data_IF_121507461288
#
_entry.id   IF_121507461288
#
_cell.length_a   1.000
_cell.length_b   1.000
_cell.length_c   1.000
_cell.angle_alpha   90.00
_cell.angle_beta   90.00
_cell.angle_gamma   90.00
#
_symmetry.space_group_name_H-M   'P 1'
#
loop_
_entity.id
_entity.type
_entity.pdbx_description
1 polymer ?
#
# COMPACT_ATOMS: atom_id res chain seq x y z
N UNK A 1 -10.53 2.39 14.19
CA UNK A 1 -10.47 2.13 13.25
C UNK A 1 -10.38 1.00 12.99
N UNK A 2 -10.77 0.07 11.84
CA UNK A 2 -11.17 -1.27 11.52
C UNK A 2 -11.09 -1.35 10.27
N UNK A 3 -10.84 -2.94 10.10
CA UNK A 3 -10.56 -3.20 8.50
C UNK A 3 -11.54 -2.92 7.27
N UNK A 4 -12.72 -2.85 7.96
CA UNK A 4 -13.84 -2.39 7.20
C UNK A 4 -14.39 -0.86 6.84
N UNK A 5 -13.85 -0.42 8.09
CA UNK A 5 -14.39 1.21 7.75
C UNK A 5 -12.75 1.58 7.19
N UNK A 6 -11.63 1.28 6.81
CA UNK A 6 -10.43 1.63 6.16
C UNK A 6 -11.63 1.26 4.55
N UNK A 7 -11.42 0.41 4.10
CA UNK A 7 -12.05 -0.18 2.74
C UNK A 7 -13.02 0.96 2.37
N UNK A 8 -13.74 1.16 2.95
CA UNK A 8 -15.48 1.91 3.20
C UNK A 8 -14.75 3.16 2.81
N UNK A 9 -13.74 4.03 3.50
CA UNK A 9 -13.31 5.55 3.33
C UNK A 9 -11.82 5.55 2.78
N UNK A 10 -11.69 4.52 1.84
CA UNK A 10 -10.32 4.57 1.16
C UNK A 10 -10.90 4.62 -0.19
N UNK A 11 -9.90 5.24 -0.99
CA UNK A 11 -10.35 5.20 -2.74
C UNK A 11 -8.51 4.77 -3.18
N UNK A 12 -7.21 5.08 -2.39
CA UNK A 12 -6.08 5.89 -3.02
C UNK A 12 -5.48 4.53 -2.60
N UNK A 13 -4.61 3.25 -3.35
CA UNK A 13 -3.71 2.65 -2.63
C UNK A 13 -2.19 2.63 -3.38
N UNK A 14 -1.59 3.19 -2.89
CA UNK A 14 -0.23 2.97 -3.15
C UNK A 14 0.97 1.99 -3.17
N UNK A 15 1.21 0.90 -3.97
CA UNK A 15 1.32 -0.59 -3.73
C UNK A 15 2.40 -0.71 -4.40
N UNK A 16 3.88 -0.61 -2.98
CA UNK A 16 4.94 -1.01 -2.73
C UNK A 16 5.45 -2.22 -3.15
N UNK A 17 6.58 -2.07 -4.11
CA UNK A 17 6.97 -3.71 -4.89
C UNK A 17 6.08 -4.05 -5.87
N UNK A 18 5.02 -3.07 -6.08
CA UNK A 18 4.29 -3.79 -7.41
C UNK A 18 5.27 -4.34 -8.74
N UNK A 19 5.27 -4.88 -9.21
CA UNK A 19 5.74 -6.04 -10.37
C UNK A 19 4.98 -5.73 -11.57
N UNK A 20 5.76 -5.49 -12.53
CA UNK A 20 4.82 -5.26 -14.09
C UNK A 20 4.55 -6.78 -14.68
N UNK A 21 5.24 -7.75 -13.89
CA UNK A 21 4.86 -9.15 -14.11
C UNK A 21 3.24 -9.43 -14.14
N UNK A 22 2.69 -10.23 -14.98
CA UNK A 22 1.15 -10.25 -14.14
C UNK A 22 1.09 -11.85 -13.53
N UNK A 23 2.16 -12.56 -13.72
CA UNK A 23 1.86 -13.99 -12.94
C UNK A 23 2.30 -13.68 -11.26
N UNK A 24 3.39 -12.38 -10.92
CA UNK A 24 3.67 -12.39 -9.63
C UNK A 24 2.19 -11.72 -8.50
N UNK A 25 2.35 -12.23 -7.16
CA UNK A 25 1.17 -11.80 -6.86
C UNK A 25 0.66 -10.40 -5.98
N UNK A 26 2.13 -9.46 -6.63
CA UNK A 26 1.56 -7.63 -6.09
C UNK A 26 0.93 -7.71 -7.34
N UNK A 27 0.66 -7.96 -8.29
CA UNK A 27 0.58 -7.92 -9.53
C UNK A 27 -0.91 -8.09 -9.84
N UNK A 28 -1.18 -9.30 -9.12
CA UNK A 28 -3.00 -9.73 -9.37
C UNK A 28 -3.27 -8.94 -7.91
N UNK A 29 -3.06 -9.22 -7.34
CA UNK A 29 -3.72 -8.27 -5.56
C UNK A 29 -4.08 -6.59 -6.51
N UNK A 30 -3.13 -6.60 -7.04
CA UNK A 30 -3.34 -4.78 -7.57
C UNK A 30 -3.83 -4.73 -8.35
N UNK A 31 -4.41 -5.51 -9.02
CA UNK A 31 -5.29 -5.89 -10.75
C UNK A 31 -6.36 -5.91 -10.17
N UNK A 32 -6.86 -6.57 -8.81
CA UNK A 32 -7.72 -7.53 -8.01
C UNK A 32 -8.22 -5.81 -7.63
N UNK A 33 -7.62 -4.94 -6.98
CA UNK A 33 -7.89 -3.59 -6.44
C UNK A 33 -8.29 -2.86 -7.36
N UNK A 34 -7.88 -2.29 -8.40
CA UNK A 34 -8.23 -1.54 -9.17
C UNK A 34 -9.75 -2.00 -10.05
N UNK A 35 -10.23 -3.29 -10.47
CA UNK A 35 -11.16 -3.62 -11.09
C UNK A 35 -12.16 -3.42 -9.66
N UNK A 36 -11.98 -3.31 -8.14
CA UNK A 36 -12.93 -3.01 -7.41
C UNK A 36 -13.01 -1.12 -7.25
N UNK A 37 -12.41 -0.41 -8.13
CA UNK A 37 -12.63 0.83 -8.04
C UNK A 37 -11.73 1.47 -7.07
N UNK A 38 -10.84 1.03 -6.69
CA UNK A 38 -9.36 1.62 -6.16
C UNK A 38 -8.63 2.19 -6.97
N UNK A 39 -8.24 3.40 -7.02
CA UNK A 39 -6.81 3.96 -7.65
C UNK A 39 -5.94 3.31 -7.63
N UNK A 40 -4.83 2.54 -7.72
CA UNK A 40 -3.51 2.37 -7.76
C UNK A 40 -2.69 3.22 -8.40
N UNK A 41 -1.81 3.29 -7.40
CA UNK A 41 -0.23 4.15 -7.55
C UNK A 41 0.59 3.27 -7.66
N UNK A 42 1.54 2.61 -8.44
CA UNK A 42 2.40 2.12 -8.51
C UNK A 42 3.88 2.24 -7.62
N UNK A 43 4.29 1.88 -6.86
CA UNK A 43 5.89 2.26 -6.68
C UNK A 43 6.49 0.99 -6.65
N UNK A 44 7.90 1.11 -7.83
CA UNK A 44 8.77 0.68 -8.15
C UNK A 44 9.90 0.89 -8.53
N UNK A 45 11.22 0.83 -7.88
CA UNK A 45 12.19 1.80 -9.04
C UNK A 45 12.97 1.03 -10.31
N UNK A 46 12.08 0.04 -10.10
CA UNK A 46 12.69 -0.87 -11.34
C UNK A 46 11.29 -1.31 -12.08
N UNK A 47 10.43 -0.26 -13.09
CA UNK A 47 9.29 -0.57 -13.41
C UNK A 47 8.90 1.30 -13.81
N UNK A 48 8.72 1.19 -14.70
CA UNK A 48 8.45 2.38 -15.31
C UNK A 48 6.72 2.86 -15.21
N UNK A 49 5.67 1.80 -15.49
CA UNK A 49 4.59 1.69 -15.51
C UNK A 49 3.95 0.43 -15.10
N UNK A 50 2.41 0.37 -14.85
CA UNK A 50 2.07 -0.91 -14.46
C UNK A 50 0.66 -0.55 -14.84
N UNK A 51 0.04 -1.65 -15.71
CA UNK A 51 -1.14 -1.54 -16.22
C UNK A 51 -1.61 -0.35 -17.04
N UNK A 52 -0.82 0.15 -17.77
CA UNK A 52 -0.60 1.43 -18.32
C UNK A 52 -0.54 2.63 -17.15
N UNK A 53 -0.48 2.56 -16.26
CA UNK A 53 -0.63 3.55 -15.18
C UNK A 53 1.06 4.06 -14.40
N UNK A 54 1.71 4.77 -14.67
CA UNK A 54 2.83 5.63 -14.73
C UNK A 54 3.08 5.15 -12.89
N UNK A 55 4.30 4.50 -12.94
CA UNK A 55 5.23 4.16 -11.72
C UNK A 55 5.88 5.50 -11.16
N UNK A 56 6.26 4.90 -9.50
CA UNK A 56 6.83 6.07 -9.27
C UNK A 56 7.24 5.20 -8.39
N UNK A 57 9.66 5.99 -8.55
CA UNK A 57 10.37 4.97 -7.84
C UNK A 57 10.52 5.05 -5.84
N UNK A 58 9.41 5.89 -5.50
CA UNK A 58 9.21 6.41 -4.33
C UNK A 58 8.03 6.44 -3.94
N UNK A 59 7.79 6.37 -2.60
CA UNK A 59 6.25 7.68 -2.39
C UNK A 59 6.75 8.62 -2.11
N UNK A 60 7.51 9.28 -2.11
CA UNK A 60 8.19 10.79 -2.00
C UNK A 60 8.08 11.38 -3.48
N UNK A 61 7.74 10.62 -4.38
CA UNK A 61 8.06 11.60 -5.88
C UNK A 61 6.50 11.91 -6.15
N UNK A 62 5.42 11.25 -5.45
CA UNK A 62 3.91 10.69 -5.66
C UNK A 62 3.66 12.45 -5.81
N UNK A 63 3.15 13.25 -6.74
CA UNK A 63 2.58 14.52 -6.75
C UNK A 63 1.69 14.75 -5.06
N UNK A 64 2.09 16.33 -4.92
CA UNK A 64 1.42 17.07 -3.55
C UNK A 64 -0.29 16.29 -3.61
N UNK A 65 -0.61 16.74 -4.76
CA UNK A 65 -2.36 16.81 -5.15
C UNK A 65 -3.11 15.86 -4.84
N UNK A 66 -2.08 14.38 -4.59
CA UNK A 66 -2.71 13.17 -4.59
C UNK A 66 -2.48 12.88 -2.77
N UNK A 67 -3.67 12.26 -2.48
CA UNK A 67 -3.53 11.88 -1.24
C UNK A 67 -3.77 10.11 -0.99
N UNK A 68 -2.95 9.65 -0.60
CA UNK A 68 -2.61 8.29 -0.09
C UNK A 68 -3.22 7.78 0.68
N UNK A 69 -4.33 7.05 0.54
CA UNK A 69 -5.19 6.22 2.12
C UNK A 69 -4.62 5.23 2.21
N UNK A 70 -4.27 4.50 1.77
CA UNK A 70 -3.42 2.92 2.15
C UNK A 70 -2.25 2.81 1.38
N UNK A 71 -0.44 2.39 1.67
CA UNK A 71 0.74 2.43 1.64
C UNK A 71 0.42 0.70 1.53
N UNK A 72 -0.03 -0.09 0.67
CA UNK A 72 0.59 -1.63 1.03
C UNK A 72 1.76 -2.23 0.33
N UNK A 73 2.37 -2.79 1.24
CA UNK A 73 3.57 -3.15 0.82
C UNK A 73 4.08 -4.84 0.58
N UNK A 74 4.25 -4.86 -0.53
CA UNK A 74 5.19 -6.21 -1.20
C UNK A 74 6.85 -6.02 -1.39
N UNK A 75 7.71 -5.70 0.34
CA UNK A 75 8.88 -5.89 0.38
C UNK A 75 9.08 -6.80 1.44
N UNK A 76 10.04 -6.63 1.46
CA UNK A 76 10.86 -7.91 2.54
C UNK A 76 10.68 -7.19 3.76
N UNK A 77 10.38 -7.70 5.05
CA UNK A 77 10.38 -7.16 6.29
C UNK A 77 11.37 -5.99 6.84
N UNK A 78 12.87 -6.39 6.52
CA UNK A 78 13.61 -5.59 6.76
C UNK A 78 13.87 -4.40 5.83
N UNK A 79 12.77 -3.90 4.77
CA UNK A 79 12.33 -3.08 4.08
C UNK A 79 11.47 -2.00 4.34
N UNK A 80 10.27 -2.35 5.40
CA UNK A 80 9.12 -1.87 5.55
C UNK A 80 9.62 -0.69 6.59
N UNK A 81 10.53 -0.90 7.24
CA UNK A 81 11.00 0.53 8.34
C UNK A 81 11.25 1.59 7.39
N UNK A 82 12.00 1.56 6.39
CA UNK A 82 12.43 2.73 5.30
C UNK A 82 11.01 3.36 4.37
N UNK A 83 9.65 2.26 4.12
CA UNK A 83 8.44 2.68 3.28
C UNK A 83 8.33 3.42 4.51
N UNK A 84 7.54 3.11 5.80
CA UNK A 84 6.93 3.98 6.69
C UNK A 84 7.64 5.19 6.74
N UNK A 85 9.19 5.14 7.20
CA UNK A 85 9.23 6.50 7.13
C UNK A 85 9.32 7.66 5.83
N UNK A 86 9.13 7.26 5.39
CA UNK A 86 8.52 7.91 3.78
C UNK A 86 7.24 8.27 3.93
N UNK A 87 6.54 6.93 4.17
CA UNK A 87 5.04 7.36 4.19
C UNK A 87 4.79 8.66 5.14
N UNK A 88 5.00 8.75 6.56
CA UNK A 88 5.21 9.41 7.42
C UNK A 88 5.26 10.97 6.87
N UNK A 89 5.82 11.00 5.87
CA UNK A 89 6.14 12.59 5.54
C UNK A 89 5.37 12.99 4.03
N UNK A 90 4.82 12.19 4.25
CA UNK A 90 3.15 12.83 2.94
C UNK A 90 2.30 13.64 3.55
N UNK A 91 1.72 14.28 3.15
CA UNK A 91 0.37 15.53 4.01
C UNK A 91 -0.67 15.44 3.23
N UNK A 92 -1.45 14.75 3.21
CA UNK A 92 -1.53 14.68 4.68
C UNK A 92 -1.08 12.83 4.96
N UNK A 93 -0.91 12.23 5.75
CA UNK A 93 -0.18 11.45 6.09
C UNK A 93 -1.43 10.07 5.54
N UNK A 94 -1.41 9.09 5.36
CA UNK A 94 -1.65 7.73 4.68
C UNK A 94 -2.54 7.65 6.39
N UNK A 95 -4.25 7.02 5.42
CA UNK A 95 -4.79 6.33 7.04
C UNK A 95 -3.94 5.05 7.21
N UNK A 96 -3.58 4.16 6.48
CA UNK A 96 -2.86 2.84 6.82
C UNK A 96 -1.91 2.64 6.49
N UNK A 97 -1.12 1.69 6.94
CA UNK A 97 0.44 0.86 6.31
C UNK A 97 -0.23 -0.61 6.11
N UNK A 98 0.15 -1.42 5.29
CA UNK A 98 -0.60 -2.73 5.42
C UNK A 98 0.31 -3.69 4.89
N UNK A 99 0.81 -4.34 5.66
CA UNK A 99 2.17 -5.30 5.38
C UNK A 99 1.59 -6.58 5.13
N UNK A 100 1.46 -6.71 3.82
CA UNK A 100 1.11 -8.04 2.92
C UNK A 100 1.31 -9.43 3.76
N UNK A 101 0.72 -10.73 3.09
CA UNK A 101 1.72 -12.10 4.26
C UNK A 101 3.07 -12.05 4.26
N UNK A 102 3.85 -12.77 5.08
CA UNK A 102 4.71 -12.71 5.48
C UNK A 102 5.85 -11.36 5.88
N UNK A 103 4.89 -10.29 5.68
CA UNK A 103 5.74 -9.25 5.73
C UNK A 103 5.21 -8.19 7.48
N UNK A 104 5.90 -8.31 8.15
CA UNK A 104 6.09 -8.03 9.94
C UNK A 104 7.29 -7.07 10.06
N UNK A 105 7.17 -6.53 10.73
CA UNK A 105 8.04 -5.02 11.47
C UNK A 105 7.76 -4.74 12.75
N UNK A 106 7.61 -5.08 13.56
CA UNK A 106 7.73 -4.00 14.79
C UNK A 106 8.10 -3.09 15.15
N UNK A 107 9.36 -2.38 14.55
CA UNK A 107 9.84 -1.21 14.36
C UNK A 107 8.70 0.17 13.66
N UNK A 108 8.63 -0.84 12.61
CA UNK A 108 7.58 0.18 11.16
C UNK A 108 6.42 0.31 12.02
N UNK A 109 6.28 -1.08 12.57
CA UNK A 109 4.37 -0.60 13.11
C UNK A 109 4.26 0.16 14.49
N UNK A 110 5.34 0.47 15.04
CA UNK A 110 5.59 1.48 16.01
C UNK A 110 5.75 2.62 16.04
N UNK A 111 6.27 3.24 14.75
CA UNK A 111 6.46 4.44 14.31
C UNK A 111 5.43 4.70 13.70
N UNK A 112 4.14 3.73 12.37
CA UNK A 112 3.48 4.49 12.08
C UNK A 112 2.42 4.76 13.50
N UNK A 113 2.28 3.61 13.77
CA UNK A 113 1.01 4.09 15.27
C UNK A 113 1.10 5.10 15.97
N UNK A 114 2.68 5.52 16.07
CA UNK A 114 3.10 7.24 16.60
C UNK A 114 2.37 7.76 15.93
N UNK A 115 2.57 7.98 14.64
CA UNK A 115 2.34 8.65 13.70
C UNK A 115 0.82 8.98 13.49
N UNK A 116 0.04 8.29 14.11
CA UNK A 116 -1.73 8.31 14.40
C UNK A 116 -2.12 7.06 13.26
N UNK A 117 -1.37 6.42 12.02
CA UNK A 117 -1.26 5.70 11.06
C UNK A 117 -2.32 3.99 11.91
N UNK A 118 -3.13 4.05 10.90
CA UNK A 118 -3.36 2.38 11.43
C UNK A 118 -2.63 1.70 10.93
N UNK A 119 -2.24 0.14 11.16
CA UNK A 119 -1.31 -0.22 11.00
C UNK A 119 -2.35 -2.30 10.49
N UNK A 120 -2.19 -2.67 9.67
CA UNK A 120 -2.56 -4.31 8.96
C UNK A 120 -0.81 -4.76 8.92
N UNK A 121 -0.60 -5.97 9.48
CA UNK A 121 0.63 -6.71 9.61
C UNK A 121 0.51 -8.26 9.02
N UNK A 122 0.96 -9.13 7.89
CA UNK A 122 0.71 -10.34 7.73
C UNK A 122 -0.48 -10.39 7.05
N UNK A 123 -1.20 -9.92 6.17
CA UNK A 123 -2.50 -10.46 5.46
C UNK A 123 -2.09 -9.85 4.05
N UNK A 124 -3.02 -10.48 3.88
CA UNK A 124 -3.27 -10.42 2.41
C UNK A 124 -4.65 -9.64 1.81
N UNK A 125 -4.59 -8.50 1.47
CA UNK A 125 -5.38 -6.83 0.85
C UNK A 125 -6.37 -7.51 0.72
N UNK A 126 -5.92 -8.07 -0.84
CA UNK A 126 -7.49 -8.95 -1.53
C UNK A 126 -8.12 -10.23 -0.68
N UNK A 127 -7.45 -10.57 -0.13
CA UNK A 127 -8.22 -11.62 0.74
C UNK A 127 -9.03 -10.91 1.71
N UNK A 128 -8.31 -10.01 2.35
CA UNK A 128 -9.40 -9.33 3.66
C UNK A 128 -10.56 -8.94 2.72
N UNK A 129 -10.46 -8.11 1.64
CA UNK A 129 -11.28 -7.43 1.43
C UNK A 129 -12.60 -8.28 0.88
N UNK A 130 -12.27 -9.75 -0.04
CA UNK A 130 -12.91 -10.04 -0.17
C UNK A 130 -14.09 -11.22 1.04
N UNK A 131 -13.35 -11.09 1.92
CA UNK A 131 -14.26 -11.28 2.78
C UNK A 131 -14.85 -10.33 3.82
N UNK A 132 -15.51 -9.41 3.21
CA UNK A 132 -15.77 -8.62 3.48
C UNK A 132 -17.10 -8.23 2.56
N UNK A 133 -17.15 -8.64 1.46
CA UNK A 133 -18.48 -8.55 0.41
C UNK A 133 -18.34 -7.27 0.20
N UNK A 134 -17.20 -6.66 0.03
CA UNK A 134 -17.33 -5.31 -0.26
C UNK A 134 -17.65 -4.48 -1.71
#
# INVERSE_FOLDING_TARGET
MDIQKLFKTSHVIAVVGLSDKFDRDSYKVADYLLYNEFEIIPINPNIDSWNGIEAYASLLEIQKEVHVDIVDIFRKSEFVLDVVKEAIRLNPKPKAIWMQLGVESKEARELAEKNGIFVVENKCIRIEHQKLAL
#
